data_IF_440040546075
#
_entry.id   IF_440040546075
#
_cell.length_a   1.000
_cell.length_b   1.000
_cell.length_c   1.000
_cell.angle_alpha   90.00
_cell.angle_beta   90.00
_cell.angle_gamma   90.00
#
_symmetry.space_group_name_H-M   'P 1'
#
loop_
_entity.id
_entity.type
_entity.pdbx_description
1 polymer ?
#
# COMPACT_ATOMS: atom_id res chain seq x y z
N UNK A 1 11.05 -18.57 9.96
CA UNK A 1 10.54 -17.28 9.90
C UNK A 1 9.06 -17.04 9.17
N UNK A 2 8.93 -17.87 7.86
CA UNK A 2 7.98 -18.15 7.67
C UNK A 2 6.27 -18.37 8.52
N UNK A 3 6.37 -19.18 9.17
CA UNK A 3 5.65 -20.04 10.07
C UNK A 3 5.04 -18.83 10.87
N UNK A 4 6.01 -17.83 11.64
CA UNK A 4 5.17 -16.29 12.17
C UNK A 4 4.75 -15.25 10.99
N UNK A 5 5.36 -15.09 9.89
CA UNK A 5 4.40 -14.33 9.10
C UNK A 5 3.04 -15.04 8.84
N UNK A 6 2.71 -16.24 8.89
CA UNK A 6 1.56 -16.65 8.50
C UNK A 6 0.70 -16.62 10.37
N UNK A 7 0.93 -15.94 10.73
CA UNK A 7 0.09 -15.66 12.30
C UNK A 7 -0.04 -14.09 12.48
N UNK A 8 0.64 -13.83 11.50
CA UNK A 8 0.50 -12.25 11.57
C UNK A 8 -0.67 -11.79 10.75
N UNK A 9 -0.83 -12.51 9.69
CA UNK A 9 -2.33 -12.56 8.34
C UNK A 9 -3.11 -12.87 8.84
N UNK A 10 -3.43 -13.71 10.10
CA UNK A 10 -4.60 -14.56 10.68
C UNK A 10 -5.16 -13.76 11.59
N UNK A 11 -3.77 -12.93 12.11
CA UNK A 11 -4.42 -11.83 13.21
C UNK A 11 -5.32 -10.95 12.64
N UNK A 12 -4.39 -10.56 11.52
CA UNK A 12 -4.87 -9.14 10.89
C UNK A 12 -6.15 -9.19 9.61
N UNK A 13 -6.75 -10.39 9.91
CA UNK A 13 -7.80 -10.57 8.28
C UNK A 13 -9.17 -10.16 8.39
N UNK A 14 -9.50 -9.80 9.99
CA UNK A 14 -10.67 -9.48 10.23
C UNK A 14 -10.88 -7.58 9.45
N UNK A 15 -9.49 -7.14 9.36
CA UNK A 15 -9.04 -5.95 9.83
C UNK A 15 -9.24 -5.65 7.57
N UNK A 16 -8.07 -6.97 7.18
CA UNK A 16 -8.29 -6.57 5.84
C UNK A 16 -9.70 -7.19 4.78
N UNK A 17 -10.53 -7.96 5.61
CA UNK A 17 -11.48 -8.14 4.88
C UNK A 17 -13.08 -6.98 5.13
N UNK A 18 -12.63 -6.70 6.11
CA UNK A 18 -13.45 -4.83 6.01
C UNK A 18 -13.08 -3.99 4.73
N UNK A 19 -11.98 -3.78 4.63
CA UNK A 19 -11.63 -2.97 3.70
C UNK A 19 -11.79 -3.85 1.95
N UNK A 20 -11.63 -4.92 2.15
CA UNK A 20 -11.94 -5.49 0.51
C UNK A 20 -13.52 -5.83 0.36
N UNK A 21 -14.33 -6.17 1.24
CA UNK A 21 -15.52 -5.54 0.94
C UNK A 21 -16.14 -4.43 1.04
N UNK A 22 -16.11 -3.36 1.20
CA UNK A 22 -16.14 -2.25 0.83
C UNK A 22 -15.11 -1.83 -0.66
N UNK A 23 -14.49 -2.32 -1.27
CA UNK A 23 -13.92 -2.07 -2.05
C UNK A 23 -15.08 -3.02 -3.62
N UNK A 24 -14.93 -4.43 -2.95
CA UNK A 24 -16.24 -4.95 -3.58
C UNK A 24 -17.78 -4.03 -3.94
N UNK A 25 -18.23 -3.72 -2.66
CA UNK A 25 -19.12 -2.90 -2.72
C UNK A 25 -19.76 -1.83 -3.97
N UNK A 26 -17.96 -0.72 -3.79
CA UNK A 26 -17.50 0.25 -5.13
C UNK A 26 -17.76 -0.47 -6.14
N UNK A 27 -17.00 -1.71 -6.37
CA UNK A 27 -16.87 -2.26 -7.37
C UNK A 27 -18.33 -2.39 -8.27
N UNK A 28 -19.42 -2.98 -7.53
CA UNK A 28 -20.91 -3.42 -7.96
C UNK A 28 -21.26 -2.06 -8.56
N UNK A 29 -21.00 -1.10 -7.36
CA UNK A 29 -21.99 0.18 -7.96
C UNK A 29 -21.51 0.58 -8.88
N UNK A 30 -19.97 0.58 -9.57
CA UNK A 30 -19.37 0.93 -10.61
C UNK A 30 -19.99 0.28 -11.77
N UNK A 31 -20.36 -1.16 -11.61
CA UNK A 31 -20.46 -2.10 -12.60
C UNK A 31 -22.23 -1.94 -12.77
N UNK A 32 -22.54 -1.72 -11.87
CA UNK A 32 -24.25 -0.88 -12.24
C UNK A 32 -24.07 0.30 -13.09
N UNK A 33 -23.63 1.38 -12.68
CA UNK A 33 -23.24 2.89 -12.62
C UNK A 33 -23.11 2.36 -14.74
N UNK A 34 -22.01 1.63 -15.21
CA UNK A 34 -22.15 1.17 -16.75
C UNK A 34 -23.19 1.12 -17.20
N UNK A 35 -23.80 0.06 -16.68
CA UNK A 35 -25.19 -0.58 -17.37
C UNK A 35 -25.93 0.24 -18.15
N UNK A 36 -26.36 1.49 -16.84
CA UNK A 36 -27.27 2.63 -16.96
C UNK A 36 -26.98 3.49 -17.86
N UNK A 37 -25.95 3.34 -18.74
CA UNK A 37 -25.61 4.09 -20.23
C UNK A 37 -24.91 5.33 -19.92
N UNK A 38 -25.80 6.25 -18.48
CA UNK A 38 -25.15 7.86 -18.26
C UNK A 38 -23.58 7.66 -18.10
N UNK A 39 -22.54 8.63 -18.97
CA UNK A 39 -21.74 8.69 -18.80
C UNK A 39 -21.35 9.15 -17.43
N UNK A 40 -22.05 10.42 -16.89
CA UNK A 40 -21.92 11.51 -15.90
C UNK A 40 -21.85 10.22 -14.31
N UNK A 41 -23.00 9.00 -14.15
CA UNK A 41 -22.72 8.50 -13.25
C UNK A 41 -21.81 7.34 -13.38
N UNK A 42 -21.18 6.97 -14.18
CA UNK A 42 -20.05 6.27 -14.86
C UNK A 42 -18.53 6.77 -14.11
N UNK A 43 -18.44 7.95 -14.86
CA UNK A 43 -17.31 8.83 -13.86
C UNK A 43 -16.76 9.34 -13.07
N UNK A 44 -18.33 9.58 -12.01
CA UNK A 44 -18.35 9.59 -10.45
C UNK A 44 -17.96 8.51 -9.79
N UNK A 45 -18.53 7.29 -10.10
CA UNK A 45 -18.40 5.72 -9.50
C UNK A 45 -16.94 5.93 -9.88
N UNK A 46 -16.18 5.86 -11.07
CA UNK A 46 -14.87 5.22 -11.02
C UNK A 46 -14.23 6.05 -10.56
N UNK A 47 -14.49 7.46 -10.19
CA UNK A 47 -13.54 8.45 -9.64
C UNK A 47 -13.72 7.88 -8.08
N UNK A 48 -14.99 7.93 -7.24
CA UNK A 48 -14.76 6.98 -6.20
C UNK A 48 -14.18 6.09 -6.02
N UNK A 49 -14.25 5.03 -6.60
CA UNK A 49 -13.19 3.99 -6.79
C UNK A 49 -11.93 3.97 -6.92
N UNK A 50 -11.28 4.90 -7.58
CA UNK A 50 -9.98 5.15 -7.76
C UNK A 50 -9.33 5.88 -6.57
N UNK A 51 -10.21 6.59 -6.26
CA UNK A 51 -9.98 7.43 -4.24
C UNK A 51 -9.50 6.59 -3.41
N UNK A 52 -11.42 5.36 -3.19
CA UNK A 52 -10.93 4.39 -1.98
C UNK A 52 -9.98 3.46 -2.52
N UNK A 53 -9.38 2.89 -3.59
CA UNK A 53 -8.19 2.31 -3.98
C UNK A 53 -7.15 3.06 -2.99
N UNK A 54 -7.04 4.69 -3.34
CA UNK A 54 -5.66 4.98 -2.81
C UNK A 54 -5.79 5.08 -1.04
N UNK A 55 -6.82 5.39 -1.14
CA UNK A 55 -7.39 4.92 0.93
C UNK A 55 -7.44 3.70 1.77
N UNK A 56 -7.84 2.60 0.64
CA UNK A 56 -7.35 0.85 0.81
C UNK A 56 -5.84 0.63 0.60
N UNK A 57 -5.10 1.21 -0.22
CA UNK A 57 -3.82 0.76 0.11
C UNK A 57 -2.73 1.50 1.21
N UNK A 58 -3.59 2.57 1.85
CA UNK A 58 -2.68 3.45 2.67
C UNK A 58 -3.23 2.92 4.43
N UNK A 59 -4.38 2.66 4.20
CA UNK A 59 -5.40 2.12 5.45
C UNK A 59 -4.58 0.12 5.84
N UNK A 60 -3.89 -0.26 4.69
CA UNK A 60 -3.94 -1.34 5.04
C UNK A 60 -1.80 -1.47 5.87
N UNK A 61 -0.89 -0.07 5.22
CA UNK A 61 0.20 -0.01 6.01
C UNK A 61 0.19 0.34 7.73
N UNK A 62 -0.60 1.87 7.54
CA UNK A 62 -1.27 2.48 8.53
C UNK A 62 -1.73 1.26 10.08
N UNK A 63 -2.57 0.04 9.67
CA UNK A 63 -3.00 -0.73 10.36
C UNK A 63 -1.64 -1.42 10.96
N UNK A 64 -0.69 -1.98 9.65
CA UNK A 64 0.73 -2.65 9.90
C UNK A 64 1.41 -2.07 11.35
N UNK A 65 1.78 -0.50 10.90
CA UNK A 65 2.15 0.32 11.58
C UNK A 65 1.37 -0.14 13.53
N UNK A 66 0.36 0.51 13.76
CA UNK A 66 -0.80 0.31 14.95
C UNK A 66 -0.35 -0.95 15.59
N UNK A 67 -0.53 -1.89 14.26
CA UNK A 67 -0.73 -3.51 15.30
C UNK A 67 0.88 -3.57 15.69
N UNK A 68 2.26 -3.15 15.16
CA UNK A 68 3.22 -3.34 15.53
C UNK A 68 3.42 -2.29 16.90
N UNK A 69 2.70 -1.44 16.72
CA UNK A 69 2.93 -0.16 17.90
C UNK A 69 1.85 -0.89 19.78
N UNK A 70 1.13 -1.29 19.24
CA UNK A 70 0.26 -2.06 20.43
C UNK A 70 0.89 -2.68 20.85
N UNK A 71 1.37 -3.72 20.03
CA UNK A 71 2.27 -4.64 20.28
C UNK A 71 3.73 -4.59 21.45
N UNK A 72 4.19 -4.07 20.54
CA UNK A 72 5.41 -3.40 22.32
C UNK A 72 5.06 -2.53 23.19
N UNK A 73 3.87 -1.91 22.99
CA UNK A 73 3.52 -1.30 24.18
C UNK A 73 2.13 -2.26 25.31
N UNK A 74 2.29 -3.37 24.62
CA UNK A 74 1.22 -4.14 25.63
C UNK A 74 1.90 -4.87 26.91
N UNK A 75 1.21 -5.18 27.39
CA UNK A 75 1.87 -5.46 29.06
C UNK A 75 2.35 -7.20 28.76
N UNK A 76 1.88 -7.94 27.69
CA UNK A 76 2.14 -8.97 27.36
C UNK A 76 3.39 -8.95 26.61
N UNK A 77 4.23 -8.04 26.07
CA UNK A 77 5.16 -8.03 25.08
C UNK A 77 6.04 -8.65 24.82
N UNK A 78 6.33 -8.57 26.08
CA UNK A 78 7.73 -9.38 27.14
C UNK A 78 7.96 -10.72 26.64
N UNK A 79 6.12 -11.37 26.62
CA UNK A 79 6.15 -12.58 26.50
C UNK A 79 6.63 -13.40 24.95
N UNK A 80 6.53 -12.05 23.53
CA UNK A 80 7.17 -12.19 22.69
C UNK A 80 8.35 -12.38 22.40
N UNK A 81 8.85 -11.96 23.53
CA UNK A 81 11.11 -11.74 23.47
C UNK A 81 11.39 -12.84 24.27
N UNK A 82 10.52 -13.77 24.90
CA UNK A 82 11.43 -15.03 25.79
C UNK A 82 11.12 -16.28 24.77
N UNK A 83 10.68 -16.38 23.97
CA UNK A 83 10.38 -17.60 22.87
C UNK A 83 12.13 -17.79 22.43
N UNK A 84 12.34 -18.76 22.00
CA UNK A 84 13.86 -19.22 21.90
C UNK A 84 13.94 -18.96 20.38
N UNK A 85 13.91 -17.55 19.91
CA UNK A 85 13.61 -17.35 18.79
C UNK A 85 14.46 -15.95 18.85
N UNK A 86 15.51 -15.34 17.82
CA UNK A 86 16.13 -14.13 17.78
C UNK A 86 14.61 -12.71 18.05
N UNK A 87 15.04 -12.05 18.58
CA UNK A 87 14.13 -10.87 18.41
C UNK A 87 14.72 -10.26 17.10
N UNK A 88 15.49 -9.92 16.58
CA UNK A 88 15.64 -9.44 15.01
C UNK A 88 14.51 -10.02 14.38
N UNK A 89 14.80 -11.93 14.69
CA UNK A 89 14.05 -12.69 13.72
C UNK A 89 12.32 -12.43 13.47
N UNK A 90 11.88 -12.15 15.03
CA UNK A 90 10.49 -11.71 15.01
C UNK A 90 10.30 -10.60 14.63
N UNK A 91 10.85 -9.78 14.49
CA UNK A 91 10.74 -7.95 13.76
C UNK A 91 10.90 -8.06 12.27
N UNK A 92 11.90 -8.42 11.66
CA UNK A 92 11.96 -9.22 10.49
C UNK A 92 10.98 -9.58 9.49
N UNK A 93 10.55 -11.01 10.65
CA UNK A 93 9.24 -11.58 9.84
C UNK A 93 7.54 -10.44 9.96
N UNK A 94 7.94 -9.54 10.47
CA UNK A 94 6.71 -8.61 10.43
C UNK A 94 6.98 -7.63 9.10
N UNK A 95 8.14 -7.28 8.61
CA UNK A 95 8.67 -6.42 8.26
C UNK A 95 8.29 -7.31 7.16
N UNK A 96 9.03 -8.05 6.50
CA UNK A 96 8.97 -8.83 5.32
C UNK A 96 6.92 -9.39 5.26
N UNK A 97 6.51 -9.35 6.44
CA UNK A 97 4.44 -9.94 6.08
C UNK A 97 4.23 -8.43 5.28
N UNK A 98 4.57 -7.06 6.19
CA UNK A 98 4.14 -6.12 5.43
C UNK A 98 4.64 -5.75 3.76
N UNK A 99 5.62 -5.82 3.56
CA UNK A 99 6.29 -6.08 2.77
C UNK A 99 5.26 -7.33 0.87
N UNK A 100 5.06 -8.53 1.79
CA UNK A 100 4.51 -9.36 0.75
C UNK A 100 2.66 -8.59 0.92
N UNK A 101 2.26 -8.17 2.13
CA UNK A 101 1.17 -7.98 1.67
C UNK A 101 0.94 -6.38 0.69
N UNK A 102 1.99 -6.03 1.40
CA UNK A 102 1.54 -4.48 0.00
C UNK A 102 1.52 -5.15 -0.96
N UNK A 103 2.97 -6.23 -1.85
CA UNK A 103 3.08 -6.04 -3.20
C UNK A 103 1.66 -7.27 -3.99
N UNK A 104 0.78 -7.89 -2.84
CA UNK A 104 -0.11 -8.57 -3.19
C UNK A 104 -1.48 -7.55 -3.85
N UNK A 105 -1.23 -6.68 -2.54
CA UNK A 105 -2.86 -5.47 -2.80
C UNK A 105 -1.95 -4.57 -3.62
N UNK A 106 -0.92 -4.19 -4.09
CA UNK A 106 -0.66 -3.44 -5.31
C UNK A 106 -1.08 -4.05 -6.60
N UNK A 107 -0.57 -5.03 -6.48
CA UNK A 107 -1.11 -6.19 -7.82
C UNK A 107 -2.58 -6.18 -7.73
N UNK A 108 -3.16 -6.43 -6.92
CA UNK A 108 -4.75 -6.42 -6.98
C UNK A 108 -5.62 -5.34 -7.30
N UNK A 109 -5.32 -4.27 -6.84
CA UNK A 109 -5.84 -3.05 -6.95
C UNK A 109 -5.18 -2.20 -8.43
N UNK A 110 -3.70 -3.18 -9.22
CA UNK A 110 -3.28 -2.64 -10.36
C UNK A 110 -4.63 -3.32 -11.45
N UNK A 111 -4.51 -5.14 -11.10
CA UNK A 111 -5.32 -5.82 -11.87
C UNK A 111 -6.77 -5.13 -11.89
N UNK A 112 -7.18 -4.96 -10.74
CA UNK A 112 -8.60 -3.79 -11.25
C UNK A 112 -8.78 -3.17 -11.46
N UNK A 113 -7.53 -1.74 -11.21
CA UNK A 113 -7.72 -0.94 -11.72
C UNK A 113 -7.85 -0.79 -13.79
N UNK A 114 -6.92 -2.43 -13.84
CA UNK A 114 -6.78 -2.49 -15.31
C UNK A 114 -8.04 -2.53 -15.84
N UNK A 115 -8.68 -3.71 -15.65
CA UNK A 115 -10.17 -3.99 -15.72
C UNK A 115 -11.28 -3.12 -15.65
N UNK A 116 -11.14 -2.20 -15.08
CA UNK A 116 -11.99 -1.26 -14.71
C UNK A 116 -12.11 0.13 -15.81
N UNK A 117 -10.57 0.19 -16.35
CA UNK A 117 -10.39 1.13 -17.46
C UNK A 117 -10.76 0.38 -18.57
N UNK A 118 -10.54 -0.95 -18.37
CA UNK A 118 -10.24 -1.69 -20.21
C UNK A 118 -12.15 -1.50 -20.02
N UNK A 119 -12.74 -1.90 -19.44
CA UNK A 119 -14.74 -2.16 -19.30
C UNK A 119 -15.18 -0.28 -19.62
N UNK A 120 -14.62 0.78 -19.36
CA UNK A 120 -14.95 1.70 -19.35
C UNK A 120 -14.45 2.32 -20.62
N UNK A 121 -13.46 1.71 -21.14
CA UNK A 121 -13.00 2.45 -22.38
C UNK A 121 -13.87 1.37 -24.05
N UNK A 122 -14.13 0.14 -23.76
CA UNK A 122 -15.09 -0.79 -24.59
C UNK A 122 -16.30 -0.22 -24.18
N UNK A 123 -17.00 0.32 -23.22
CA UNK A 123 -18.57 0.98 -23.37
C UNK A 123 -18.92 2.18 -24.20
N UNK A 124 -17.71 3.01 -24.06
CA UNK A 124 -18.23 4.36 -25.09
C UNK A 124 -17.54 4.83 -26.07
N UNK A 125 -17.00 3.65 -26.73
CA UNK A 125 -16.16 3.70 -28.19
C UNK A 125 -15.37 4.66 -28.24
N UNK A 126 -14.67 5.19 -27.50
CA UNK A 126 -13.89 6.61 -27.76
C UNK A 126 -12.53 5.89 -28.43
N UNK A 127 -12.11 4.33 -27.74
CA UNK A 127 -10.63 4.04 -27.96
C UNK A 127 -11.44 1.98 -27.48
N UNK A 128 -11.10 1.35 -28.61
CA UNK A 128 -11.10 -0.01 -28.96
C UNK A 128 -10.42 -0.69 -27.79
N UNK A 129 -9.22 -0.64 -27.56
CA UNK A 129 -8.65 -1.31 -26.25
C UNK A 129 -7.68 -0.21 -25.54
N UNK A 130 -6.93 -0.82 -24.29
CA UNK A 130 -5.87 -0.09 -23.59
C UNK A 130 -4.73 0.14 -24.40
N UNK A 131 -4.42 -0.58 -25.68
CA UNK A 131 -3.14 -0.61 -26.00
C UNK A 131 -2.85 0.42 -26.90
N UNK A 132 -4.63 0.78 -27.71
CA UNK A 132 -4.27 1.91 -28.57
C UNK A 132 -4.26 3.14 -27.93
N UNK A 133 -5.00 3.22 -26.78
CA UNK A 133 -4.82 4.81 -25.90
C UNK A 133 -3.63 4.97 -25.10
N UNK A 134 -2.45 4.02 -25.19
CA UNK A 134 -1.33 3.73 -24.58
C UNK A 134 -0.25 4.27 -26.26
N UNK A 135 -0.67 3.58 -27.13
CA UNK A 135 -0.20 3.84 -28.34
C UNK A 135 0.01 5.67 -29.08
N UNK A 136 -1.16 5.73 -28.71
CA UNK A 136 -1.75 7.57 -29.07
C UNK A 136 -0.95 8.45 -28.11
N UNK A 137 -0.96 8.50 -26.80
CA UNK A 137 -0.37 9.01 -25.65
C UNK A 137 1.06 8.80 -25.67
N UNK A 138 1.84 7.74 -26.39
CA UNK A 138 3.26 6.96 -26.44
C UNK A 138 3.88 8.24 -28.26
N UNK A 139 2.72 8.30 -28.86
CA UNK A 139 3.08 9.04 -30.25
C UNK A 139 3.20 10.69 -29.49
N UNK A 140 2.14 11.16 -28.81
CA UNK A 140 2.32 12.32 -28.20
C UNK A 140 2.77 12.60 -27.60
N UNK A 141 3.85 11.81 -26.67
CA UNK A 141 5.02 12.24 -26.00
C UNK A 141 6.41 12.01 -26.65
N UNK A 142 6.56 11.63 -27.63
CA UNK A 142 7.64 10.96 -28.83
C UNK A 142 8.67 10.04 -28.10
N UNK A 143 8.13 9.28 -27.22
CA UNK A 143 9.14 8.37 -26.11
C UNK A 143 8.58 6.78 -26.84
N UNK A 144 9.80 6.26 -27.01
CA UNK A 144 10.00 4.86 -27.53
C UNK A 144 9.00 3.59 -26.64
N UNK A 145 8.51 3.07 -26.99
CA UNK A 145 7.25 2.23 -26.28
C UNK A 145 7.55 1.33 -24.99
N UNK A 146 9.16 0.54 -25.54
CA UNK A 146 9.75 -0.17 -24.15
C UNK A 146 10.21 1.00 -23.55
N UNK A 147 10.63 2.26 -23.90
CA UNK A 147 11.08 2.79 -22.59
C UNK A 147 10.13 3.56 -21.75
N UNK A 148 9.00 3.42 -21.88
CA UNK A 148 7.86 4.23 -21.42
C UNK A 148 7.71 2.70 -20.32
N UNK A 149 7.96 1.17 -20.75
CA UNK A 149 7.10 0.18 -20.07
C UNK A 149 8.40 0.49 -18.92
N UNK A 150 9.67 0.48 -19.54
CA UNK A 150 10.69 0.12 -18.71
C UNK A 150 10.77 1.21 -17.50
N UNK A 151 10.87 2.50 -17.82
CA UNK A 151 10.39 3.81 -16.70
C UNK A 151 9.01 3.25 -15.51
N UNK A 152 7.64 2.54 -16.32
CA UNK A 152 6.61 2.74 -15.42
C UNK A 152 7.02 1.24 -14.20
N UNK A 153 7.70 0.12 -15.05
CA UNK A 153 8.01 -0.79 -13.88
C UNK A 153 9.42 -0.43 -13.06
N UNK A 154 10.64 0.51 -13.81
CA UNK A 154 11.22 0.97 -12.57
C UNK A 154 10.10 2.18 -11.39
N UNK A 155 9.12 2.69 -12.13
CA UNK A 155 8.43 3.24 -11.15
C UNK A 155 7.45 2.70 -10.01
N UNK A 156 7.64 1.57 -10.38
CA UNK A 156 6.30 0.52 -9.30
C UNK A 156 7.67 -0.14 -8.25
N UNK A 157 8.80 0.03 -8.98
CA UNK A 157 9.89 -0.51 -7.53
C UNK A 157 9.99 0.08 -6.77
N UNK A 158 10.46 1.52 -7.31
CA UNK A 158 11.22 2.83 -6.63
C UNK A 158 9.55 3.11 -5.70
N UNK A 159 8.62 2.75 -6.20
CA UNK A 159 7.73 3.14 -5.28
C UNK A 159 7.06 2.21 -4.05
N UNK A 160 7.29 1.18 -4.47
CA UNK A 160 7.44 -0.08 -3.74
C UNK A 160 8.32 -0.20 -2.23
N UNK A 161 9.83 -0.04 -2.92
CA UNK A 161 10.71 0.50 -1.71
C UNK A 161 11.01 1.82 -0.86
N UNK A 162 10.28 2.78 -1.66
CA UNK A 162 9.93 4.21 -0.89
C UNK A 162 9.25 3.42 0.17
N UNK A 163 8.01 2.96 0.02
CA UNK A 163 7.00 2.80 1.01
C UNK A 163 7.71 1.80 2.29
N UNK A 164 8.16 0.70 1.70
CA UNK A 164 9.15 -0.55 2.58
C UNK A 164 9.81 0.55 3.63
N UNK A 165 10.75 1.06 3.16
CA UNK A 165 12.29 2.02 3.51
C UNK A 165 11.39 3.03 4.87
N UNK A 166 10.43 3.14 4.53
CA UNK A 166 9.26 4.56 5.15
C UNK A 166 8.76 3.31 6.53
N UNK A 167 8.00 2.50 6.33
CA UNK A 167 8.04 1.48 7.47
C UNK A 167 8.83 0.92 8.24
N UNK A 168 10.05 0.54 7.69
CA UNK A 168 11.13 0.28 8.77
C UNK A 168 12.04 1.44 9.18
N UNK A 169 11.64 2.66 8.94
CA UNK A 169 12.07 3.48 9.49
C UNK A 169 10.97 4.03 10.90
N UNK A 170 10.24 3.64 10.88
CA UNK A 170 8.97 4.33 11.42
C UNK A 170 9.19 2.74 12.51
N UNK A 171 9.38 1.06 11.98
CA UNK A 171 9.45 0.71 13.30
C UNK A 171 10.87 1.14 14.12
N UNK A 172 11.91 1.18 13.43
CA UNK A 172 12.97 1.74 13.92
C UNK A 172 12.78 2.62 15.35
N UNK A 173 11.87 3.56 14.93
CA UNK A 173 11.74 4.91 15.85
C UNK A 173 10.50 4.30 16.81
N UNK A 174 9.74 3.28 16.68
CA UNK A 174 8.99 2.69 17.57
C UNK A 174 9.90 1.90 18.65
N UNK A 175 10.92 1.30 18.19
CA UNK A 175 11.18 0.35 18.96
C UNK A 175 12.23 1.54 19.70
N UNK A 176 13.29 2.31 19.13
CA UNK A 176 14.45 3.02 20.03
C UNK A 176 12.88 3.99 20.83
N UNK A 177 12.12 4.69 20.36
CA UNK A 177 10.90 5.46 21.43
C UNK A 177 11.19 4.43 22.61
N UNK A 178 10.85 2.72 22.16
CA UNK A 178 10.04 2.40 23.51
C UNK A 178 11.48 1.60 24.29
N UNK A 179 12.56 1.62 23.67
CA UNK A 179 13.68 1.35 25.02
C UNK A 179 14.74 2.43 25.34
N UNK A 180 15.08 3.33 24.63
CA UNK A 180 15.93 4.92 25.02
C UNK A 180 15.23 6.13 25.91
N UNK A 181 13.74 5.91 25.10
CA UNK A 181 12.75 7.01 25.90
C UNK A 181 11.80 6.82 26.62
N UNK A 182 11.98 5.88 27.36
CA UNK A 182 10.77 5.16 28.39
C UNK A 182 10.29 6.40 29.00
N UNK A 183 10.95 7.49 29.50
CA UNK A 183 11.22 8.28 30.95
C UNK A 183 11.19 9.88 30.38
N UNK A 184 11.16 10.12 29.59
CA UNK A 184 11.54 11.61 28.90
C UNK A 184 10.15 12.06 28.08
N UNK A 185 9.29 13.01 28.44
CA UNK A 185 8.70 14.14 27.27
C UNK A 185 8.94 14.80 25.60
N UNK A 186 10.70 14.15 25.64
CA UNK A 186 11.41 14.37 24.41
C UNK A 186 11.26 13.32 23.47
N UNK A 187 10.30 11.98 23.86
CA UNK A 187 9.87 11.13 22.65
C UNK A 187 9.25 11.23 21.82
N UNK A 188 8.09 12.36 22.01
CA UNK A 188 7.56 13.10 20.95
C UNK A 188 8.46 13.83 19.78
N UNK A 189 9.29 14.71 20.28
CA UNK A 189 9.96 15.89 19.60
C UNK A 189 11.04 14.97 18.76
N UNK A 190 11.78 13.52 18.92
CA UNK A 190 12.41 12.66 18.08
C UNK A 190 11.55 11.62 17.11
N UNK A 191 10.19 11.52 17.35
CA UNK A 191 9.26 10.54 16.51
C UNK A 191 9.00 11.81 15.66
N UNK A 192 8.74 13.29 15.82
CA UNK A 192 8.80 13.95 14.93
C UNK A 192 9.98 14.45 14.13
N UNK A 193 11.38 14.26 14.15
CA UNK A 193 12.42 14.29 13.91
C UNK A 193 12.77 13.24 13.18
N UNK A 194 12.83 12.24 13.35
CA UNK A 194 12.59 10.88 12.60
C UNK A 194 11.67 10.50 11.32
N UNK A 195 10.09 11.11 11.43
CA UNK A 195 9.55 11.39 10.43
C UNK A 195 9.98 12.13 9.12
N UNK A 196 10.46 13.02 9.90
CA UNK A 196 10.88 14.27 9.10
C UNK A 196 12.52 13.73 8.06
N UNK A 197 13.57 12.82 9.05
CA UNK A 197 13.91 12.44 7.97
C UNK A 197 13.82 10.90 7.09
N UNK A 198 12.60 10.04 7.35
CA UNK A 198 12.10 9.41 6.57
C UNK A 198 11.43 10.22 5.61
N UNK A 199 11.04 11.46 5.64
CA UNK A 199 10.32 12.28 4.75
C UNK A 199 11.94 12.54 3.72
N UNK A 200 12.60 13.26 4.34
CA UNK A 200 13.69 13.95 3.59
C UNK A 200 14.81 12.45 2.66
N UNK A 201 14.27 11.23 3.00
CA UNK A 201 14.55 9.68 2.01
C UNK A 201 13.77 9.06 1.21
N UNK A 202 12.42 9.69 1.37
CA UNK A 202 11.61 9.29 0.52
C UNK A 202 11.72 10.23 -0.66
N UNK A 203 11.83 11.38 -0.30
CA UNK A 203 12.39 12.52 -1.45
C UNK A 203 13.45 12.16 -2.11
N UNK A 204 14.81 11.78 -1.65
CA UNK A 204 15.49 11.55 -1.97
C UNK A 204 15.71 10.25 -3.23
N UNK A 205 14.50 9.15 -3.40
CA UNK A 205 14.19 8.67 -3.97
C UNK A 205 13.10 8.71 -5.40
N UNK A 206 13.03 10.04 -5.80
CA UNK A 206 12.33 10.63 -6.62
C UNK A 206 13.66 11.57 -7.69
N UNK A 207 14.50 11.92 -7.27
CA UNK A 207 15.27 12.59 -7.83
C UNK A 207 16.65 11.55 -8.73
#
# INVERSE_FOLDING_TARGET
MFRLSKYELRKNRTALFVLLAGLAALQICFLIALRKETQDYAIIWSTILVLYAVVCYFAVFIFAITNYYREINSKTSYLVFMTPVSALSIILSKMLTVLVLGVILAAALGALGWLDFSLFLNQYSVYKSMGEVISEVMKNFGIDTAQVASMALFGIITFLLSVFSTVAMLYLCITLAATLLQNSRLSLLLRLRFLWLAYMQSQRFKA
#
